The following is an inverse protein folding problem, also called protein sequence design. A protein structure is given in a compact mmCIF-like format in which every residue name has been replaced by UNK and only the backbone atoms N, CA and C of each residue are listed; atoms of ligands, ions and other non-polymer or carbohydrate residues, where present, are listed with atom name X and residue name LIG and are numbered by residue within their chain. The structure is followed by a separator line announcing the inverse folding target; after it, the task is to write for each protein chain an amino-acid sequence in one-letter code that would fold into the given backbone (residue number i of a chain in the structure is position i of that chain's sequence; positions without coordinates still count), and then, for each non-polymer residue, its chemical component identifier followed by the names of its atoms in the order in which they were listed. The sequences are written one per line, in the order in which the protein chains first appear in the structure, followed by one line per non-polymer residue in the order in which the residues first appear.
data_IF_597560145479
#
_entry.id   IF_597560145479
#
_cell.length_a   1.000
_cell.length_b   1.000
_cell.length_c   1.000
_cell.angle_alpha   90.00
_cell.angle_beta   90.00
_cell.angle_gamma   90.00
#
_symmetry.space_group_name_H-M   'P 1'
#
loop_
_entity.id
_entity.type
_entity.pdbx_description
1 polymer ?
#
# COMPACT_ATOMS: atom_id res chain seq x y z
N UNK A 1 17.51 -15.72 -6.78
CA UNK A 1 17.08 -15.08 -5.34
C UNK A 1 17.48 -13.45 -5.69
N UNK A 2 16.59 -12.76 -5.37
CA UNK A 2 16.77 -11.65 -5.99
C UNK A 2 17.86 -10.29 -4.88
N UNK A 3 18.33 -11.23 -3.76
CA UNK A 3 19.09 -10.89 -3.27
C UNK A 3 18.62 -9.50 -2.34
N UNK A 4 17.47 -9.10 -2.52
CA UNK A 4 16.72 -8.29 -0.98
C UNK A 4 15.65 -8.48 -0.57
N UNK A 5 15.28 -8.01 0.29
CA UNK A 5 13.88 -8.49 1.17
C UNK A 5 12.92 -7.74 0.19
N UNK A 6 12.01 -9.14 0.66
CA UNK A 6 10.32 -9.11 -0.32
C UNK A 6 9.11 -9.22 0.43
N UNK A 7 8.76 -8.07 0.71
CA UNK A 7 7.37 -7.64 1.16
C UNK A 7 6.18 -7.63 0.44
N UNK A 8 5.01 -8.53 0.69
CA UNK A 8 4.00 -8.49 0.05
C UNK A 8 2.80 -7.44 0.32
N UNK A 9 1.83 -7.50 -0.57
CA UNK A 9 0.68 -6.77 -0.39
C UNK A 9 -0.45 -7.50 -0.65
N UNK A 10 -1.76 -7.69 -0.01
CA UNK A 10 -2.93 -8.47 -0.31
C UNK A 10 -3.17 -7.84 -1.44
N UNK A 11 -4.18 -8.72 -2.50
CA UNK A 11 -4.77 -7.97 -3.55
C UNK A 11 -6.41 -8.26 -3.70
N UNK A 12 -7.48 -7.89 -4.18
CA UNK A 12 -8.47 -8.20 -4.77
C UNK A 12 -8.51 -10.07 -4.62
N UNK A 13 -7.58 -10.37 -5.56
CA UNK A 13 -7.78 -11.68 -6.24
C UNK A 13 -6.80 -12.53 -5.17
N UNK A 14 -6.24 -12.30 -4.36
CA UNK A 14 -5.46 -13.11 -3.56
C UNK A 14 -6.76 -13.97 -2.31
N UNK A 15 -7.63 -13.26 -2.38
CA UNK A 15 -9.04 -13.70 -1.53
C UNK A 15 -9.37 -14.74 -2.10
N UNK A 16 -9.37 -15.64 -1.75
CA UNK A 16 -10.16 -17.26 -1.84
C UNK A 16 -11.72 -16.98 -1.97
N UNK A 17 -12.44 -16.85 -2.64
CA UNK A 17 -13.78 -16.36 -2.79
C UNK A 17 -14.32 -17.76 -1.77
N UNK A 18 -15.32 -16.80 -0.68
CA UNK A 18 -15.93 -17.50 0.33
C UNK A 18 -15.60 -18.32 1.42
N UNK A 19 -14.65 -18.97 1.31
CA UNK A 19 -13.81 -19.60 2.64
C UNK A 19 -13.27 -19.19 3.79
N UNK A 20 -11.77 -18.86 3.26
CA UNK A 20 -10.67 -18.51 3.47
C UNK A 20 -10.29 -17.03 3.59
N UNK A 21 -10.64 -16.31 3.45
CA UNK A 21 -10.42 -14.85 3.40
C UNK A 21 -8.97 -14.96 3.28
N UNK A 22 -8.33 -14.15 4.32
CA UNK A 22 -6.79 -13.55 4.25
C UNK A 22 -5.91 -14.83 4.57
N UNK A 23 -6.74 -16.24 5.17
CA UNK A 23 -5.69 -17.02 5.89
C UNK A 23 -4.82 -17.75 4.91
N UNK A 24 -5.43 -17.91 3.85
CA UNK A 24 -4.85 -18.95 2.53
C UNK A 24 -3.46 -17.76 2.22
N UNK A 25 -3.58 -16.65 2.16
CA UNK A 25 -2.56 -15.88 1.56
C UNK A 25 -1.32 -15.69 2.83
N UNK A 26 -1.83 -15.51 3.92
CA UNK A 26 -0.52 -15.62 5.20
C UNK A 26 -0.45 -16.49 5.24
N UNK A 27 -0.78 -17.93 5.13
CA UNK A 27 -0.51 -19.16 5.63
C UNK A 27 1.23 -19.35 4.22
N UNK A 28 0.86 -18.39 3.28
CA UNK A 28 2.27 -18.48 2.24
C UNK A 28 3.16 -17.12 2.16
N UNK A 29 2.58 -16.15 3.02
CA UNK A 29 3.43 -14.75 2.69
C UNK A 29 3.29 -14.23 3.76
N UNK A 30 2.68 -14.63 4.93
CA UNK A 30 2.77 -13.63 6.11
C UNK A 30 1.69 -12.77 6.48
N UNK A 31 1.47 -11.71 7.47
CA UNK A 31 0.66 -11.27 8.02
C UNK A 31 -0.04 -10.06 6.76
N UNK A 32 -0.99 -9.52 6.66
CA UNK A 32 -1.54 -8.72 5.47
C UNK A 32 -1.79 -7.99 6.11
N UNK A 33 -1.32 -7.29 7.26
CA UNK A 33 -1.38 -6.07 8.07
C UNK A 33 -0.01 -6.13 8.81
N UNK A 34 0.90 -5.23 8.65
CA UNK A 34 2.14 -4.79 9.15
C UNK A 34 3.26 -4.00 9.11
N UNK A 35 4.09 -3.28 10.05
CA UNK A 35 5.05 -2.49 9.61
C UNK A 35 6.62 -2.56 9.85
N UNK A 36 7.10 -1.87 9.23
CA UNK A 36 8.05 -1.99 9.78
C UNK A 36 8.89 -0.83 9.63
N UNK A 37 10.37 -0.81 10.34
CA UNK A 37 10.91 0.80 10.35
C UNK A 37 12.57 0.73 9.37
N UNK A 38 12.89 1.83 8.16
CA UNK A 38 13.96 1.24 7.58
C UNK A 38 14.62 2.91 7.82
N UNK A 39 15.51 3.04 8.47
CA UNK A 39 15.84 4.41 9.01
C UNK A 39 14.93 5.32 9.74
N UNK A 40 14.62 6.07 8.95
CA UNK A 40 13.69 7.62 9.90
C UNK A 40 11.88 7.29 9.07
N UNK A 41 12.29 6.60 8.04
CA UNK A 41 10.47 6.04 7.52
C UNK A 41 10.37 4.85 8.37
N UNK A 42 8.75 5.06 8.65
CA UNK A 42 8.04 4.03 8.91
C UNK A 42 7.07 3.72 7.83
N UNK A 43 7.12 2.04 7.62
CA UNK A 43 6.28 1.45 6.45
C UNK A 43 5.30 0.94 6.77
N UNK A 44 4.24 0.91 6.57
CA UNK A 44 3.04 0.10 7.05
C UNK A 44 2.38 0.03 5.65
N UNK A 45 1.63 -1.67 5.80
CA UNK A 45 1.06 -2.32 5.22
C UNK A 45 -0.12 -2.63 5.47
N UNK A 46 -0.92 -2.38 4.68
CA UNK A 46 -2.88 -2.52 4.68
C UNK A 46 -4.11 -3.32 3.93
N UNK A 47 -5.06 -4.05 4.06
CA UNK A 47 -5.28 -4.30 3.63
C UNK A 47 -6.50 -3.77 3.77
N UNK A 48 -6.99 -2.17 3.62
CA UNK A 48 -8.19 -1.80 3.65
C UNK A 48 -9.39 -1.95 2.39
N UNK A 49 -9.43 -2.79 2.47
CA UNK A 49 -10.21 -3.48 1.33
C UNK A 49 -11.68 -3.40 1.80
N UNK A 50 -12.95 -2.79 1.20
CA UNK A 50 -14.04 -2.85 1.58
C UNK A 50 -14.90 -3.16 0.32
N UNK A 51 -14.57 -4.28 -0.68
CA UNK A 51 -15.01 -4.99 -1.23
C UNK A 51 -16.27 -6.10 -0.63
N UNK A 52 -17.67 -5.93 -1.11
CA UNK A 52 -19.00 -7.02 -0.22
C UNK A 52 -18.48 -8.75 -0.21
N UNK A 53 -17.77 -8.46 -1.79
CA UNK A 53 -17.54 -10.09 -1.91
C UNK A 53 -16.47 -11.00 -1.24
N UNK A 54 -15.53 -10.08 -0.32
CA UNK A 54 -14.51 -10.83 -0.31
C UNK A 54 -15.01 -11.03 1.56
N UNK A 55 -14.92 -12.00 2.02
CA UNK A 55 -15.36 -12.40 3.57
C UNK A 55 -13.79 -12.34 4.24
N UNK A 56 -13.87 -11.25 4.78
CA UNK A 56 -12.54 -11.23 5.23
C UNK A 56 -12.31 -12.19 6.99
N UNK A 57 -11.20 -12.62 7.58
CA UNK A 57 -11.47 -13.79 8.75
C UNK A 57 -11.34 -12.21 9.55
N UNK A 58 -11.24 -11.42 9.70
CA UNK A 58 -10.67 -10.36 10.23
C UNK A 58 -12.10 -8.91 10.63
N UNK A 59 -11.95 -8.81 11.89
CA UNK A 59 -12.80 -7.74 12.37
C UNK A 59 -12.25 -6.11 11.52
N UNK A 60 -13.36 -5.69 10.99
CA UNK A 60 -13.24 -4.17 10.91
C UNK A 60 -12.34 -3.05 11.80
N UNK A 61 -13.26 -3.69 12.96
CA UNK A 61 -12.63 -2.75 14.11
C UNK A 61 -11.40 -3.38 15.10
N UNK A 62 -11.10 -4.26 14.45
CA UNK A 62 -9.25 -4.89 15.10
C UNK A 62 -8.89 -4.34 13.74
N UNK A 63 -8.70 -4.10 12.94
CA UNK A 63 -7.80 -3.33 11.64
C UNK A 63 -7.75 -1.95 11.95
N UNK A 64 -8.64 -1.47 12.23
CA UNK A 64 -8.86 -0.19 12.32
C UNK A 64 -7.73 0.37 13.91
N UNK A 65 -8.68 -0.25 14.61
CA UNK A 65 -7.32 -0.21 16.04
C UNK A 65 -6.42 -0.56 16.11
N UNK A 66 -5.85 -1.33 15.23
CA UNK A 66 -4.43 -1.75 14.61
C UNK A 66 -3.30 -0.91 13.92
N UNK A 67 -4.13 -0.02 13.09
CA UNK A 67 -3.14 0.88 12.27
C UNK A 67 -3.27 2.51 13.35
N UNK A 68 -4.40 2.29 13.86
CA UNK A 68 -4.44 3.33 14.78
C UNK A 68 -3.46 3.31 16.20
N UNK A 69 -3.15 2.40 16.75
CA UNK A 69 -2.26 2.17 17.79
C UNK A 69 -0.77 1.78 17.02
N UNK A 70 -0.32 1.37 15.94
CA UNK A 70 0.87 1.71 15.19
C UNK A 70 0.76 2.55 14.95
N UNK A 71 0.43 3.63 14.08
CA UNK A 71 0.63 4.84 13.84
C UNK A 71 1.07 5.88 15.47
N UNK A 72 0.04 5.48 16.24
CA UNK A 72 0.39 6.90 17.76
C UNK A 72 1.33 6.33 17.65
N UNK A 73 2.31 4.89 17.76
CA UNK A 73 3.62 4.96 18.70
C UNK A 73 4.96 5.28 17.49
N UNK A 74 5.10 5.42 16.60
CA UNK A 74 5.76 6.06 15.46
C UNK A 74 6.28 7.24 16.18
N UNK A 75 7.30 6.96 16.13
CA UNK A 75 8.48 8.73 16.19
C UNK A 75 7.91 9.77 15.69
N UNK A 76 7.63 10.66 16.21
CA UNK A 76 6.83 11.94 15.20
C UNK A 76 7.92 12.55 14.50
N UNK A 77 9.19 12.13 14.42
CA UNK A 77 9.93 12.61 13.52
C UNK A 77 10.35 11.36 12.82
N UNK A 78 9.59 10.69 12.66
CA UNK A 78 9.34 9.47 11.37
C UNK A 78 8.53 9.78 10.21
N UNK A 79 8.71 9.84 8.99
CA UNK A 79 7.97 9.94 7.92
C UNK A 79 6.84 8.61 7.92
N UNK A 80 6.15 8.41 7.30
CA UNK A 80 5.01 7.19 6.84
C UNK A 80 4.90 7.01 5.78
N UNK A 81 5.08 5.72 4.95
CA UNK A 81 4.85 5.36 3.63
C UNK A 81 3.79 4.40 3.97
N UNK A 82 2.36 4.46 2.86
CA UNK A 82 1.23 3.61 2.71
C UNK A 82 1.11 2.25 2.15
N UNK A 83 1.51 1.08 2.08
CA UNK A 83 1.04 0.05 0.89
C UNK A 83 -0.03 -0.34 1.01
N UNK A 84 -1.20 -0.10 0.05
CA UNK A 84 -2.03 -0.90 -0.21
C UNK A 84 -2.57 -1.08 -1.66
N UNK A 85 -3.40 -2.01 -1.69
CA UNK A 85 -3.71 -2.43 -2.87
C UNK A 85 -4.48 -1.41 -3.87
N UNK A 86 -5.28 -0.90 -3.02
CA UNK A 86 -6.05 0.39 -3.83
C UNK A 86 -5.61 1.67 -3.34
N UNK A 87 -6.03 2.42 -4.11
CA UNK A 87 -6.67 4.06 -3.37
C UNK A 87 -6.39 4.49 -2.06
N UNK A 88 -6.29 5.52 -1.83
CA UNK A 88 -6.96 6.14 -0.49
C UNK A 88 -8.47 6.49 -0.42
N UNK A 89 -8.95 5.72 0.61
CA UNK A 89 -10.89 6.23 0.42
C UNK A 89 -10.97 7.22 0.21
N UNK A 90 -10.09 8.51 0.51
CA UNK A 90 -10.23 10.25 0.62
C UNK A 90 -8.55 10.72 -0.07
N UNK A 91 -9.35 11.66 -0.87
CA UNK A 91 -8.44 12.17 -1.29
C UNK A 91 -6.91 13.49 0.04
N UNK A 92 -7.97 13.80 0.82
CA UNK A 92 -7.40 14.53 1.75
C UNK A 92 -6.46 13.71 2.98
N UNK A 93 -6.61 11.82 2.71
CA UNK A 93 -5.63 11.13 3.36
C UNK A 93 -6.59 11.05 5.03
N UNK A 94 -8.10 11.22 5.29
CA UNK A 94 -8.84 10.52 6.07
C UNK A 94 -9.12 9.36 6.46
N UNK A 95 -8.87 8.80 7.00
CA UNK A 95 -9.29 7.46 7.08
C UNK A 95 -10.27 7.91 8.03
N UNK A 96 -11.81 6.37 7.74
CA UNK A 96 -13.06 6.97 8.57
C UNK A 96 -13.83 5.74 9.04
N UNK A 97 -13.54 5.53 10.56
CA UNK A 97 -14.27 4.34 10.64
C UNK A 97 -15.09 4.39 11.89
N UNK A 98 -16.83 4.40 11.46
CA UNK A 98 -17.86 5.07 12.33
C UNK A 98 -18.29 6.52 12.61
N UNK A 99 -17.22 6.48 13.65
CA UNK A 99 -17.29 8.13 14.17
C UNK A 99 -15.82 8.58 14.31
N UNK A 100 -15.12 7.78 14.61
CA UNK A 100 -13.59 8.21 14.89
C UNK A 100 -13.10 8.22 13.34
N UNK A 101 -11.87 9.04 13.22
CA UNK A 101 -11.18 9.69 11.87
C UNK A 101 -9.89 9.63 12.11
N UNK A 102 -8.92 9.39 11.42
CA UNK A 102 -7.74 9.26 11.40
C UNK A 102 -7.11 9.85 9.99
N UNK A 103 -6.29 11.04 10.45
CA UNK A 103 -5.87 11.74 9.63
C UNK A 103 -4.46 11.46 9.41
N UNK A 104 -3.97 10.65 8.11
CA UNK A 104 -2.90 9.96 7.81
C UNK A 104 -1.56 11.39 7.50
N UNK A 105 -2.06 12.58 7.69
CA UNK A 105 -1.05 13.25 7.44
C UNK A 105 -0.27 14.11 9.00
N UNK A 106 -1.28 14.17 9.97
CA UNK A 106 -0.80 14.27 11.11
C UNK A 106 0.18 12.99 11.49
N UNK A 107 0.71 12.37 11.19
CA UNK A 107 0.92 10.98 11.26
C UNK A 107 2.57 10.76 10.39
N UNK A 108 2.56 12.54 9.70
CA UNK A 108 3.62 12.85 8.60
C UNK A 108 3.83 11.56 7.32
N UNK A 109 2.45 11.37 6.80
CA UNK A 109 2.21 10.28 5.95
C UNK A 109 2.88 10.93 4.22
N UNK A 110 3.88 10.60 3.31
CA UNK A 110 4.60 11.36 2.66
C UNK A 110 4.57 10.24 1.38
N UNK A 111 4.06 9.31 1.42
CA UNK A 111 3.57 8.53 0.03
C UNK A 111 2.58 7.19 0.24
N UNK A 112 1.89 7.56 -0.82
CA UNK A 112 0.65 6.25 -0.90
C UNK A 112 0.77 5.57 -1.91
N UNK A 113 1.35 4.29 -1.70
CA UNK A 113 1.53 3.46 -2.93
C UNK A 113 0.67 2.44 -3.21
N UNK A 114 -0.09 2.10 -3.78
CA UNK A 114 -1.12 1.25 -4.41
C UNK A 114 -0.95 0.36 -5.75
N UNK A 115 -1.79 -0.59 -6.19
CA UNK A 115 -2.06 -0.70 -7.14
C UNK A 115 -2.79 -1.13 -7.97
N UNK A 116 -4.31 -2.35 -8.21
CA UNK A 116 -5.32 -2.48 -8.24
C UNK A 116 -6.04 -1.44 -9.96
N UNK A 117 -6.06 -1.07 -10.33
CA UNK A 117 -6.43 -0.16 -11.29
C UNK A 117 -5.84 -0.37 -12.54
N UNK A 118 -4.99 -0.75 -12.71
CA UNK A 118 -3.78 -1.40 -13.65
C UNK A 118 -3.29 0.41 -14.48
N UNK A 119 -3.31 1.08 -14.27
CA UNK A 119 -2.39 2.03 -14.78
C UNK A 119 -1.24 2.54 -14.04
N UNK A 120 -0.23 3.47 -14.61
CA UNK A 120 0.80 4.07 -14.06
C UNK A 120 0.29 5.88 -13.90
N UNK A 121 0.54 6.00 -12.61
CA UNK A 121 -0.26 7.32 -11.85
C UNK A 121 1.01 7.86 -10.61
N UNK A 122 1.05 9.11 -10.79
CA UNK A 122 1.69 9.52 -9.56
C UNK A 122 0.99 10.92 -9.66
N UNK A 123 0.83 11.55 -8.15
CA UNK A 123 0.49 13.03 -8.19
C UNK A 123 1.32 13.42 -6.82
N UNK A 124 1.16 14.34 -6.50
CA UNK A 124 1.12 14.98 -5.29
C UNK A 124 0.09 15.91 -4.85
N UNK A 125 -0.63 15.69 -3.61
CA UNK A 125 -1.45 16.33 -2.99
C UNK A 125 -1.16 16.64 -1.47
N UNK A 126 -0.82 18.19 -1.36
CA UNK A 126 -0.56 18.59 -0.29
C UNK A 126 0.90 17.83 0.23
N UNK A 127 1.53 17.36 -0.60
CA UNK A 127 2.94 16.90 -0.36
C UNK A 127 3.29 15.39 -0.01
N UNK A 128 1.64 14.69 -0.02
CA UNK A 128 1.75 13.27 0.24
C UNK A 128 1.81 13.10 -1.77
N UNK A 129 2.77 11.67 -2.09
CA UNK A 129 2.88 11.46 -3.01
C UNK A 129 1.68 10.32 -3.25
N UNK A 130 0.57 9.87 -3.98
CA UNK A 130 0.06 8.90 -4.52
C UNK A 130 0.59 8.26 -5.74
N UNK A 131 1.22 6.85 -5.75
CA UNK A 131 1.75 6.17 -6.98
C UNK A 131 1.18 4.69 -7.09
N UNK A 132 0.31 4.90 -8.11
CA UNK A 132 -0.31 3.41 -9.12
C UNK A 132 0.77 2.96 -10.20
N UNK A 133 0.95 1.79 -9.72
CA UNK A 133 1.69 1.17 -10.69
C UNK A 133 0.90 -0.14 -11.47
N UNK A 134 1.21 -0.26 -12.64
CA UNK A 134 0.15 -1.02 -13.97
C UNK A 134 0.96 -2.32 -13.47
N UNK A 135 0.32 -3.73 -13.98
CA UNK A 135 0.87 -4.81 -13.65
C UNK A 135 2.14 -4.91 -14.54
N UNK A 136 3.24 -5.89 -14.03
CA UNK A 136 4.23 -5.81 -14.48
C UNK A 136 4.42 -7.00 -15.75
N UNK A 137 3.44 -7.28 -16.04
CA UNK A 137 4.02 -8.85 -16.84
C UNK A 137 3.02 -8.27 -18.38
N UNK A 138 2.00 -7.35 -18.08
CA UNK A 138 1.17 -7.03 -19.66
C UNK A 138 0.79 -5.33 -19.81
N UNK A 139 1.42 -4.60 -18.40
CA UNK A 139 1.08 -3.48 -18.82
C UNK A 139 0.01 -2.86 -18.27
N UNK A 140 -0.42 -1.31 -18.59
CA UNK A 140 -2.06 -1.41 -17.90
C UNK A 140 -3.10 -0.86 -18.94
N UNK A 141 -4.11 -0.53 -18.43
CA UNK A 141 -5.54 -0.49 -19.27
C UNK A 141 -5.01 1.41 -20.03
N UNK A 142 -4.33 1.83 -19.25
CA UNK A 142 -4.04 3.39 -20.26
C UNK A 142 -2.53 3.02 -21.13
N UNK A 143 -2.89 2.30 -21.97
CA UNK A 143 -2.10 1.88 -22.94
C UNK A 143 -0.50 1.84 -22.60
N UNK A 144 0.05 1.51 -21.23
CA UNK A 144 1.32 1.55 -20.62
C UNK A 144 2.11 -0.03 -20.42
N UNK A 145 3.46 0.57 -21.30
CA UNK A 145 4.46 -0.81 -21.30
C UNK A 145 4.58 -1.43 -20.30
N UNK A 146 4.26 -2.71 -20.27
CA UNK A 146 4.76 -3.59 -18.72
C UNK A 146 6.24 -3.33 -18.11
N UNK A 147 5.76 -3.51 -16.64
CA UNK A 147 7.19 -2.71 -16.15
C UNK A 147 7.41 -2.87 -14.99
N UNK A 148 8.58 -2.46 -14.11
CA UNK A 148 7.96 -1.99 -12.25
C UNK A 148 8.65 -0.75 -12.23
N UNK A 149 7.88 -0.54 -10.98
CA UNK A 149 7.91 0.97 -10.30
C UNK A 149 9.21 1.07 -9.53
N UNK A 150 10.26 2.41 -9.76
CA UNK A 150 11.29 2.28 -8.66
C UNK A 150 10.72 3.44 -7.69
N UNK A 151 10.87 3.00 -6.58
CA UNK A 151 10.67 4.07 -5.73
C UNK A 151 11.57 4.65 -4.75
N UNK A 152 12.04 5.44 -4.66
CA UNK A 152 13.58 5.93 -4.04
C UNK A 152 13.05 6.62 -2.97
N UNK A 153 13.20 6.39 -1.84
CA UNK A 153 13.15 7.44 -0.62
C UNK A 153 14.29 7.81 0.42
N UNK A 154 14.45 8.85 0.03
CA UNK A 154 16.03 9.69 0.76
C UNK A 154 15.94 9.98 2.05
N UNK A 155 17.05 9.80 2.96
CA UNK A 155 16.93 10.36 4.04
C UNK A 155 16.67 10.95 4.60
N UNK A 156 16.44 12.25 3.90
CA UNK A 156 16.03 13.38 3.88
C UNK A 156 14.34 13.15 3.85
N UNK A 157 14.14 11.62 3.47
CA UNK A 157 12.43 11.69 3.17
C UNK A 157 11.60 12.36 1.82
N UNK A 158 12.53 12.66 0.95
CA UNK A 158 12.13 13.10 -0.41
C UNK A 158 11.71 11.82 -1.06
N UNK A 159 10.92 11.97 -1.75
CA UNK A 159 10.48 10.82 -2.53
C UNK A 159 10.73 11.04 -4.47
N UNK A 160 11.06 10.11 -4.63
CA UNK A 160 11.00 10.20 -6.55
C UNK A 160 10.97 8.52 -7.12
N UNK A 161 10.11 8.75 -8.32
CA UNK A 161 9.92 7.77 -8.94
C UNK A 161 9.93 7.48 -10.01
N UNK A 162 10.43 6.50 -11.28
CA UNK A 162 10.57 6.04 -12.22
C UNK A 162 10.52 4.66 -12.77
N UNK A 163 9.79 4.94 -13.78
CA UNK A 163 9.59 3.17 -14.33
C UNK A 163 10.57 2.57 -15.19
N UNK A 164 10.77 1.20 -14.80
CA UNK A 164 12.04 0.70 -15.98
C UNK A 164 11.04 -0.49 -16.33
N UNK A 165 11.22 -0.12 -17.69
CA UNK A 165 10.36 -0.81 -19.28
C UNK A 165 10.88 -2.10 -19.05
N UNK A 166 10.52 -3.53 -19.37
CA UNK A 166 11.01 -4.09 -20.28
C UNK A 166 10.76 -3.96 -21.43
N UNK A 167 12.04 -4.19 -22.70
CA UNK A 167 11.16 -5.01 -23.97
C UNK A 167 10.64 -6.25 -23.45
N UNK A 168 9.21 -6.42 -24.22
CA UNK A 168 8.92 -7.50 -24.29
C UNK A 168 9.90 -8.30 -25.75
N UNK A 169 10.72 -9.30 -25.72
CA UNK A 169 11.44 -10.20 -26.43
C UNK A 169 10.33 -10.61 -27.45
N UNK A 170 10.43 -9.94 -28.46
CA UNK A 170 9.59 -10.21 -29.95
C UNK A 170 9.52 -12.03 -30.41
#
# INVERSE_FOLDING_TARGET
TMGCTVRYVIGNHDYVKGKYGEALYESIYGPVWYSFDVGNIHYVVTSLQTGSDFKSCYNKNDRWKWLKNDLDKVDSNKKVVMFNHTKSPSDDFVLSFGKDELDLKKHNLIAWIYGHYHYNYVSDTDGVLNISTARPDCGGIDSSVAGVRLVHIGADASVSTNMIYYSLAS
#
